data_IF_248668369957
#
_entry.id   IF_248668369957
#
_cell.length_a   1.000
_cell.length_b   1.000
_cell.length_c   1.000
_cell.angle_alpha   90.00
_cell.angle_beta   90.00
_cell.angle_gamma   90.00
#
_symmetry.space_group_name_H-M   'P 1'
#
loop_
_entity.id
_entity.type
_entity.pdbx_description
1 polymer ?
#
# COMPACT_ATOMS: atom_id res chain seq x y z
N UNK A 1 -6.32 15.76 -16.42
CA UNK A 1 -5.51 16.17 -15.71
C UNK A 1 -4.18 16.34 -16.09
N UNK A 2 -3.25 17.13 -16.28
CA UNK A 2 -1.85 17.07 -15.97
C UNK A 2 -1.89 17.10 -15.02
N UNK A 3 -0.92 16.08 -14.25
CA UNK A 3 -0.14 15.99 -12.80
C UNK A 3 -0.15 17.14 -12.36
N UNK A 4 -1.37 18.18 -11.77
CA UNK A 4 -1.12 19.43 -11.36
C UNK A 4 0.57 19.52 -11.34
N UNK A 5 1.31 20.72 -11.60
CA UNK A 5 2.53 20.90 -10.88
C UNK A 5 2.15 21.32 -9.72
N UNK A 6 1.67 20.58 -8.53
CA UNK A 6 1.84 20.72 -6.59
C UNK A 6 3.19 21.14 -7.07
N UNK A 7 2.97 22.30 -6.24
CA UNK A 7 4.60 22.93 -5.92
C UNK A 7 5.78 21.97 -5.87
N UNK A 8 6.30 21.70 -6.32
CA UNK A 8 7.54 20.64 -6.00
C UNK A 8 7.69 20.83 -4.28
N UNK A 9 7.16 19.51 -4.06
CA UNK A 9 7.19 19.42 -2.57
C UNK A 9 8.66 19.07 -2.49
N UNK A 10 9.11 19.92 -1.47
CA UNK A 10 10.57 20.25 -0.71
C UNK A 10 10.55 19.12 -0.66
N UNK A 11 11.87 18.22 -0.93
CA UNK A 11 12.48 16.73 -0.25
C UNK A 11 12.70 16.79 1.51
N UNK A 12 11.84 16.20 1.90
CA UNK A 12 11.90 16.21 3.28
C UNK A 12 13.43 15.91 3.70
N UNK A 13 14.57 16.70 4.19
CA UNK A 13 15.65 16.45 4.95
C UNK A 13 15.70 15.03 5.74
N UNK A 14 14.87 15.36 6.89
CA UNK A 14 14.42 14.57 7.38
C UNK A 14 13.02 14.31 8.07
N UNK A 15 12.74 12.82 8.53
CA UNK A 15 11.36 12.22 8.75
C UNK A 15 11.24 11.73 10.01
N UNK A 16 10.47 12.61 10.89
CA UNK A 16 10.39 12.05 11.74
C UNK A 16 9.19 10.68 11.81
N UNK A 17 9.33 9.45 12.56
CA UNK A 17 8.16 7.97 12.87
C UNK A 17 8.03 8.18 14.29
N UNK A 18 6.85 8.10 14.62
CA UNK A 18 6.17 7.65 15.92
C UNK A 18 5.20 6.37 16.14
N UNK A 19 5.53 5.98 16.71
CA UNK A 19 4.52 4.67 17.08
C UNK A 19 3.71 5.22 18.75
N UNK A 20 2.29 5.83 18.31
CA UNK A 20 1.92 6.68 19.91
C UNK A 20 1.59 5.70 20.32
N UNK A 21 1.58 4.44 20.00
CA UNK A 21 0.67 3.30 21.62
C UNK A 21 2.48 2.79 22.15
N UNK A 22 3.48 2.70 21.80
CA UNK A 22 4.74 2.68 21.86
C UNK A 22 5.60 3.77 22.95
N UNK A 23 4.74 5.02 22.71
CA UNK A 23 5.71 6.14 22.97
C UNK A 23 7.01 6.12 22.54
N UNK A 24 7.16 6.17 21.43
CA UNK A 24 8.35 5.80 20.95
C UNK A 24 8.64 7.21 19.48
N UNK A 25 9.31 7.67 19.07
CA UNK A 25 9.73 8.28 17.79
C UNK A 25 11.37 8.15 17.64
N UNK A 26 11.75 7.91 16.02
CA UNK A 26 12.83 7.86 15.43
C UNK A 26 13.24 9.37 14.56
N UNK A 27 14.31 9.22 14.14
CA UNK A 27 14.32 10.53 13.00
C UNK A 27 15.17 9.29 12.08
N UNK A 28 14.62 9.87 10.55
CA UNK A 28 15.24 9.32 9.52
C UNK A 28 15.49 10.37 8.97
N UNK A 29 17.11 10.40 8.51
CA UNK A 29 17.76 11.30 7.19
C UNK A 29 17.59 10.52 6.33
N UNK A 30 17.39 11.39 5.36
CA UNK A 30 16.91 11.05 3.80
C UNK A 30 17.93 11.33 2.74
N UNK A 31 18.72 10.41 2.22
CA UNK A 31 19.52 10.44 0.93
C UNK A 31 18.94 11.34 0.06
N UNK A 32 20.58 11.84 -0.54
CA UNK A 32 20.27 12.46 -2.21
C UNK A 32 20.33 11.06 -3.20
N UNK A 33 20.55 9.98 -3.01
CA UNK A 33 20.79 8.74 -3.69
C UNK A 33 19.66 8.22 -4.43
N UNK A 34 17.90 8.93 -4.11
CA UNK A 34 16.87 8.52 -4.83
C UNK A 34 16.08 10.17 -4.70
N UNK A 35 16.68 11.32 -5.23
CA UNK A 35 15.51 12.24 -4.90
C UNK A 35 14.51 12.34 -5.80
N UNK A 36 14.35 11.64 -6.74
CA UNK A 36 13.11 11.58 -7.07
C UNK A 36 11.89 11.35 -6.12
N UNK A 37 12.32 10.15 -5.63
CA UNK A 37 11.41 9.67 -4.55
C UNK A 37 11.46 9.93 -3.44
N UNK A 38 12.34 10.81 -2.77
CA UNK A 38 12.06 11.55 -1.44
C UNK A 38 11.29 12.60 -1.87
N UNK A 39 11.28 12.93 -3.13
CA UNK A 39 10.50 14.46 -3.16
C UNK A 39 9.05 13.48 -3.29
N UNK A 40 9.02 13.13 -4.10
CA UNK A 40 7.59 12.05 -3.79
C UNK A 40 6.96 11.76 -2.18
N UNK A 41 7.98 10.96 -1.57
CA UNK A 41 7.26 11.03 -0.37
C UNK A 41 7.05 12.51 0.59
N UNK A 42 7.85 13.21 0.36
CA UNK A 42 7.60 14.46 1.06
C UNK A 42 6.47 15.25 0.74
N UNK A 43 5.80 14.77 -0.55
CA UNK A 43 4.04 15.33 -1.39
C UNK A 43 2.93 14.65 -0.11
N UNK A 44 3.44 13.12 0.13
CA UNK A 44 2.58 12.29 0.98
C UNK A 44 2.90 12.90 2.58
N UNK A 45 3.70 13.53 3.23
CA UNK A 45 3.94 13.57 4.49
C UNK A 45 3.28 15.05 4.48
N UNK A 46 2.36 15.15 6.04
CA UNK A 46 2.53 13.93 6.83
C UNK A 46 1.17 13.06 6.98
N UNK A 47 1.26 11.75 6.94
CA UNK A 47 0.27 10.44 7.32
C UNK A 47 0.50 9.87 8.39
N UNK A 48 -0.60 9.08 8.53
CA UNK A 48 -0.60 7.50 9.20
C UNK A 48 -0.90 6.58 8.44
N UNK A 49 -0.39 5.39 8.99
CA UNK A 49 -1.05 3.98 8.59
C UNK A 49 -0.55 2.84 9.53
N UNK A 50 -1.07 2.17 9.12
CA UNK A 50 -1.07 0.25 10.15
C UNK A 50 0.24 -0.19 9.48
N UNK A 51 1.35 0.17 10.95
CA UNK A 51 2.36 -1.07 10.88
C UNK A 51 2.61 -2.12 11.18
N UNK A 52 3.41 -3.05 10.05
CA UNK A 52 3.71 -4.17 10.05
C UNK A 52 4.78 -4.97 10.07
N UNK A 53 5.12 -5.93 10.37
CA UNK A 53 6.37 -6.80 10.29
C UNK A 53 6.15 -7.53 9.25
N UNK A 54 7.77 -8.06 8.56
CA UNK A 54 7.71 -8.74 7.57
C UNK A 54 7.80 -10.16 8.17
N UNK A 55 7.08 -11.17 7.10
CA UNK A 55 7.09 -12.26 8.16
C UNK A 55 7.71 -13.42 6.88
N UNK A 56 8.45 -12.55 6.07
CA UNK A 56 9.31 -13.78 5.43
C UNK A 56 10.49 -13.07 5.22
N UNK A 57 10.98 -11.71 5.02
CA UNK A 57 12.16 -11.06 4.49
C UNK A 57 13.42 -11.30 5.54
N UNK A 58 12.47 -11.29 6.66
CA UNK A 58 13.66 -10.96 7.43
C UNK A 58 13.15 -9.83 8.63
N UNK A 59 14.52 -8.76 9.40
CA UNK A 59 13.87 -7.99 10.81
C UNK A 59 13.95 -7.01 9.60
N UNK A 60 12.71 -6.35 9.30
CA UNK A 60 11.92 -5.49 8.67
C UNK A 60 10.82 -4.64 9.22
N UNK A 61 10.61 -3.37 9.21
CA UNK A 61 9.44 -2.97 9.24
C UNK A 61 8.85 -2.59 8.14
N UNK A 62 7.41 -2.66 7.69
CA UNK A 62 7.09 -1.36 6.52
C UNK A 62 5.46 -1.39 7.01
N UNK A 63 5.07 -0.22 6.50
CA UNK A 63 4.08 0.28 6.49
C UNK A 63 3.59 0.67 5.02
N UNK A 64 2.07 1.07 4.76
CA UNK A 64 1.36 1.30 3.33
C UNK A 64 1.52 3.11 3.65
N UNK A 65 2.34 3.36 2.32
CA UNK A 65 2.23 4.97 2.19
C UNK A 65 1.03 5.18 1.08
N UNK A 66 0.13 6.03 1.62
CA UNK A 66 -0.85 6.60 0.79
C UNK A 66 -0.61 7.27 -0.17
N UNK A 67 -0.23 6.17 -1.35
CA UNK A 67 0.33 7.28 -2.82
C UNK A 67 0.40 6.45 -4.05
N UNK A 68 -0.31 6.35 -4.51
CA UNK A 68 -0.44 5.44 -6.21
C UNK A 68 0.74 5.92 -6.41
N UNK A 69 1.97 6.73 -6.92
CA UNK A 69 2.99 7.21 -7.58
C UNK A 69 3.51 6.45 -7.61
N UNK A 70 3.89 5.82 -6.33
CA UNK A 70 4.73 4.32 -5.76
C UNK A 70 4.59 3.49 -6.84
N UNK A 71 3.55 3.03 -7.47
CA UNK A 71 3.09 1.88 -7.96
C UNK A 71 4.03 1.88 -9.34
N UNK A 72 4.02 3.13 -9.88
CA UNK A 72 4.19 3.29 -10.76
C UNK A 72 6.13 4.11 -11.22
N UNK A 73 6.50 4.58 -9.95
CA UNK A 73 7.96 5.46 -10.03
C UNK A 73 8.67 4.34 -8.73
N UNK A 74 8.20 3.41 -8.44
CA UNK A 74 9.09 2.53 -7.58
C UNK A 74 10.35 1.74 -8.56
N UNK A 75 10.87 1.28 -7.88
CA UNK A 75 12.22 0.31 -8.38
C UNK A 75 11.71 -0.51 -9.52
N UNK A 76 10.82 -1.02 -9.84
CA UNK A 76 10.84 -2.42 -10.70
C UNK A 76 10.76 -2.17 -12.38
N UNK A 77 11.12 -1.14 -12.62
CA UNK A 77 10.97 -0.89 -14.28
C UNK A 77 12.32 -0.01 -14.57
N UNK A 78 12.57 -0.65 -15.68
CA UNK A 78 13.79 0.14 -16.34
C UNK A 78 13.57 0.12 -17.79
N UNK A 79 12.53 1.19 -18.28
CA UNK A 79 12.28 0.88 -20.30
C UNK A 79 13.69 0.55 -20.90
N UNK A 80 13.44 0.04 -21.57
CA UNK A 80 14.54 -0.25 -22.72
C UNK A 80 14.68 0.77 -23.64
N UNK A 81 13.89 1.69 -24.13
CA UNK A 81 13.82 2.91 -24.91
C UNK A 81 13.19 3.58 -24.18
N UNK A 82 13.82 5.28 -24.13
CA UNK A 82 13.14 6.90 -23.80
C UNK A 82 11.69 6.52 -25.05
N UNK A 83 10.83 6.54 -24.28
CA UNK A 83 9.38 6.95 -24.77
C UNK A 83 9.31 8.71 -24.99
N UNK A 84 9.38 9.02 -25.94
CA UNK A 84 9.14 10.57 -26.14
C UNK A 84 7.63 10.39 -25.58
N UNK A 85 7.02 11.07 -24.88
CA UNK A 85 5.92 11.60 -24.05
C UNK A 85 5.57 10.90 -22.90
N UNK A 86 6.59 9.97 -22.35
CA UNK A 86 6.46 9.53 -21.21
C UNK A 86 7.13 10.15 -20.08
N UNK A 87 7.30 11.43 -20.34
CA UNK A 87 7.57 12.42 -19.01
C UNK A 87 7.20 12.00 -17.57
N UNK A 88 7.02 11.38 -17.26
CA UNK A 88 5.78 11.59 -15.73
C UNK A 88 6.09 10.08 -14.73
N UNK A 89 6.88 9.40 -15.24
CA UNK A 89 6.89 7.67 -14.90
C UNK A 89 8.47 7.62 -14.63
N UNK A 90 9.12 8.22 -13.35
CA UNK A 90 10.50 8.01 -13.20
C UNK A 90 10.58 7.19 -12.16
N UNK A 91 11.67 5.43 -12.66
CA UNK A 91 12.01 4.64 -11.70
C UNK A 91 13.10 4.95 -10.55
N UNK A 92 13.16 4.24 -9.71
CA UNK A 92 14.08 4.83 -8.67
C UNK A 92 15.75 4.72 -9.11
N UNK A 93 15.94 6.21 -9.05
CA UNK A 93 17.11 7.01 -9.48
C UNK A 93 18.51 5.95 -9.41
N UNK A 94 18.51 5.31 -8.32
CA UNK A 94 19.46 4.20 -7.89
C UNK A 94 19.13 3.18 -7.01
N UNK A 95 19.32 1.78 -7.42
CA UNK A 95 19.09 0.90 -6.93
C UNK A 95 20.34 0.25 -5.81
N UNK A 96 20.64 -0.75 -4.55
CA UNK A 96 20.89 -1.12 -4.24
C UNK A 96 20.80 -2.80 -4.49
N UNK A 97 22.18 -3.74 -5.05
CA UNK A 97 21.53 -4.54 -5.90
C UNK A 97 21.08 -5.88 -5.04
N UNK A 98 21.21 -5.59 -3.77
CA UNK A 98 20.69 -6.94 -2.79
C UNK A 98 20.26 -6.10 -1.36
N UNK A 99 18.91 -6.05 -0.98
CA UNK A 99 18.37 -5.11 0.59
C UNK A 99 19.07 -6.03 1.79
N UNK A 100 19.47 -7.40 1.49
CA UNK A 100 20.10 -8.30 2.65
C UNK A 100 21.77 -7.44 2.99
N UNK A 101 22.02 -6.88 2.19
CA UNK A 101 23.46 -6.14 2.10
C UNK A 101 23.30 -4.62 2.89
N UNK A 102 22.58 -3.92 2.66
CA UNK A 102 22.09 -2.65 2.98
C UNK A 102 22.55 -2.64 4.19
N UNK A 103 22.83 -1.52 5.20
CA UNK A 103 22.79 -1.49 7.24
C UNK A 103 21.74 -1.86 7.31
N UNK A 104 21.95 -1.33 8.57
CA UNK A 104 20.69 -1.43 9.36
C UNK A 104 20.29 0.28 9.80
N UNK A 105 19.20 -0.20 9.81
CA UNK A 105 18.18 1.85 9.55
C UNK A 105 17.97 2.16 7.92
N UNK A 106 18.38 1.28 7.23
CA UNK A 106 18.24 1.63 6.24
C UNK A 106 16.71 1.55 5.69
N UNK A 107 16.32 2.89 4.97
CA UNK A 107 15.06 2.89 4.59
C UNK A 107 14.66 2.83 3.00
N UNK A 108 13.47 1.88 2.55
CA UNK A 108 13.43 1.97 1.52
C UNK A 108 12.06 2.34 0.67
N UNK A 109 11.78 2.86 -0.44
CA UNK A 109 10.71 2.93 -0.73
C UNK A 109 10.18 1.86 -1.63
N UNK A 110 9.26 1.43 -2.06
CA UNK A 110 8.86 0.20 -3.18
C UNK A 110 7.60 0.48 -4.01
N UNK A 111 7.37 -0.08 -5.34
CA UNK A 111 6.21 -0.35 -5.69
C UNK A 111 4.90 -0.45 -5.55
N UNK A 112 5.46 -1.59 -4.48
CA UNK A 112 4.06 -2.22 -3.24
C UNK A 112 3.76 -1.03 -2.20
N UNK A 113 3.91 0.44 -2.64
CA UNK A 113 3.32 1.46 -2.11
C UNK A 113 3.93 1.44 -0.54
N UNK A 114 5.21 0.60 -0.34
CA UNK A 114 5.64 0.64 1.14
C UNK A 114 7.07 1.42 1.17
N UNK A 115 6.71 1.78 2.59
CA UNK A 115 8.07 2.43 3.25
C UNK A 115 8.58 1.32 4.43
N UNK A 116 9.77 1.09 4.33
CA UNK A 116 10.30 -0.32 5.03
C UNK A 116 11.68 0.13 5.67
N UNK A 117 11.96 -0.27 6.73
CA UNK A 117 13.29 -0.14 7.39
C UNK A 117 13.22 -1.21 7.54
N UNK A 118 14.97 -1.69 7.07
CA UNK A 118 15.58 -2.59 7.61
C UNK A 118 16.41 -2.27 9.27
N UNK A 119 16.37 -3.28 9.72
CA UNK A 119 16.47 -3.25 11.90
C UNK A 119 17.71 -4.36 11.94
N UNK A 120 17.67 -5.28 11.37
CA UNK A 120 18.64 -6.50 11.24
C UNK A 120 18.72 -7.45 10.31
N UNK A 121 18.71 -8.70 10.14
CA UNK A 121 19.28 -9.64 9.02
C UNK A 121 17.77 -9.72 8.26
N UNK A 122 18.16 -10.06 7.25
CA UNK A 122 17.26 -9.80 5.95
C UNK A 122 17.73 -10.65 4.82
N UNK A 123 16.75 -12.02 4.57
CA UNK A 123 16.84 -13.30 3.83
C UNK A 123 17.13 -13.17 2.62
N UNK A 124 15.48 -12.12 2.33
CA UNK A 124 15.17 -11.30 0.79
C UNK A 124 16.53 -10.44 0.54
N UNK A 125 16.63 -11.29 -1.01
CA UNK A 125 18.25 -10.73 -1.84
C UNK A 125 17.36 -9.45 -3.18
N UNK A 126 16.58 -9.17 -3.26
CA UNK A 126 15.69 -8.06 -4.17
C UNK A 126 16.30 -6.39 -3.84
N UNK A 127 16.36 -6.42 -5.55
CA UNK A 127 17.10 -5.23 -5.05
C UNK A 127 16.26 -3.66 -4.37
N UNK A 128 16.46 -2.94 -3.88
CA UNK A 128 15.84 -2.04 -3.38
C UNK A 128 16.42 -0.59 -3.62
N UNK A 129 15.15 0.33 -3.49
CA UNK A 129 16.01 1.69 -3.33
C UNK A 129 15.87 2.77 -2.29
N UNK A 130 17.30 2.89 -1.99
CA UNK A 130 17.19 2.89 -0.42
C UNK A 130 17.40 4.65 -0.22
N UNK A 131 16.62 5.40 0.37
CA UNK A 131 15.80 6.70 0.37
C UNK A 131 16.66 7.53 1.89
N UNK A 132 17.01 6.74 2.63
CA UNK A 132 17.22 7.33 3.98
C UNK A 132 18.07 6.16 5.13
N UNK A 133 18.17 6.94 6.05
CA UNK A 133 18.98 5.74 6.74
C UNK A 133 18.12 6.21 8.42
N UNK A 134 17.79 5.75 9.16
CA UNK A 134 17.74 5.83 10.90
C UNK A 134 19.38 6.51 11.65
N UNK A 135 18.23 7.76 11.84
CA UNK A 135 20.45 8.13 12.88
C UNK A 135 20.27 6.98 13.65
N UNK A 136 21.88 6.93 13.91
CA UNK A 136 22.48 6.10 15.00
C UNK A 136 21.76 5.78 16.62
N UNK A 137 21.79 7.29 16.85
CA UNK A 137 21.46 7.10 18.00
C UNK A 137 19.80 6.64 18.46
N UNK A 138 18.74 6.52 17.22
CA UNK A 138 17.55 6.28 16.70
C UNK A 138 18.20 4.58 17.23
N UNK A 139 18.81 4.06 16.46
CA UNK A 139 18.96 2.64 16.54
C UNK A 139 18.23 1.43 17.43
N UNK A 140 18.83 1.60 18.87
CA UNK A 140 18.23 1.33 19.35
C UNK A 140 16.79 1.00 19.94
N UNK A 141 16.15 2.21 20.26
CA UNK A 141 14.69 2.61 19.55
C UNK A 141 14.36 1.84 18.55
N UNK A 142 14.64 1.76 17.06
CA UNK A 142 14.26 1.32 16.02
C UNK A 142 13.98 -0.37 16.52
N UNK A 143 15.16 -1.08 16.87
CA UNK A 143 14.93 -2.32 17.15
C UNK A 143 14.37 -2.75 18.49
N UNK A 144 14.06 -2.18 19.78
CA UNK A 144 12.82 -2.29 20.36
C UNK A 144 11.76 -2.21 19.89
N UNK A 145 11.00 -1.53 19.09
CA UNK A 145 10.48 -0.58 18.42
C UNK A 145 9.60 -2.18 17.48
N UNK A 146 10.52 -2.80 17.21
CA UNK A 146 10.46 -3.91 16.02
C UNK A 146 10.27 -5.15 16.75
N UNK A 147 10.87 -5.32 17.86
CA UNK A 147 10.44 -6.73 18.72
C UNK A 147 9.20 -6.18 19.29
N UNK A 148 8.56 -5.10 19.43
CA UNK A 148 7.17 -4.94 20.12
C UNK A 148 6.63 -5.12 19.15
N UNK A 149 6.37 -4.67 17.82
CA UNK A 149 5.53 -4.68 16.95
C UNK A 149 5.32 -6.17 16.53
N UNK A 150 6.37 -7.07 16.12
CA UNK A 150 6.88 -8.66 16.07
C UNK A 150 5.25 -9.54 17.17
N UNK A 151 6.03 -8.76 18.59
CA UNK A 151 5.08 -9.37 19.55
C UNK A 151 3.71 -9.48 19.21
N UNK A 152 2.92 -8.47 19.36
CA UNK A 152 2.06 -7.88 18.84
C UNK A 152 1.54 -8.56 17.81
N UNK A 153 2.12 -8.42 16.43
CA UNK A 153 1.60 -9.62 15.23
C UNK A 153 1.59 -11.06 15.29
N UNK A 154 2.36 -11.68 16.86
CA UNK A 154 2.71 -13.10 17.25
C UNK A 154 0.97 -13.28 18.29
N UNK A 155 0.78 -12.35 19.16
CA UNK A 155 -0.60 -12.28 19.92
C UNK A 155 -1.70 -12.59 19.74
N UNK A 156 -2.46 -13.56 20.66
CA UNK A 156 -3.42 -13.90 20.18
C UNK A 156 -4.57 -13.19 20.32
N UNK A 157 -4.34 -11.96 21.03
CA UNK A 157 -5.36 -10.66 21.23
C UNK A 157 -4.91 -9.90 20.12
N UNK A 158 -4.87 -9.67 18.97
CA UNK A 158 -4.07 -8.66 18.13
C UNK A 158 -4.65 -7.34 18.30
N UNK A 159 -3.91 -6.10 18.23
CA UNK A 159 -4.03 -4.69 18.69
C UNK A 159 -3.01 -4.14 17.36
N UNK A 160 -3.86 -3.21 16.09
CA UNK A 160 -3.31 -2.76 15.36
C UNK A 160 -2.96 -1.52 16.36
N UNK A 161 -1.17 -1.32 15.23
CA UNK A 161 -0.61 -0.22 15.88
C UNK A 161 -0.16 0.85 14.76
N UNK A 162 -1.06 1.71 15.32
CA UNK A 162 -0.57 3.09 14.30
C UNK A 162 0.82 3.60 14.22
N UNK A 163 1.49 4.05 13.01
CA UNK A 163 2.55 4.57 12.79
C UNK A 163 2.75 6.03 12.45
N UNK A 164 3.16 7.10 12.84
CA UNK A 164 2.59 8.62 11.67
C UNK A 164 3.83 9.07 11.62
N UNK A 165 3.97 9.56 10.42
CA UNK A 165 5.30 10.26 10.03
C UNK A 165 4.87 11.88 9.57
N UNK A 166 6.01 12.55 9.51
CA UNK A 166 6.27 14.07 9.20
C UNK A 166 6.90 14.17 8.46
N UNK A 167 7.38 15.46 8.01
CA UNK A 167 8.55 15.99 8.01
C UNK A 167 8.95 17.32 9.73
N UNK A 168 10.76 16.39 9.72
CA UNK A 168 11.02 17.08 10.92
C UNK A 168 10.68 18.33 11.07
N UNK A 169 11.24 19.37 10.05
CA UNK A 169 10.65 20.82 10.17
C UNK A 169 9.48 21.33 10.53
N UNK A 170 8.26 20.42 10.54
CA UNK A 170 7.32 21.04 10.87
C UNK A 170 7.09 19.99 12.47
N UNK A 171 5.94 20.66 12.96
CA UNK A 171 5.25 20.39 14.20
C UNK A 171 4.78 19.13 14.17
N UNK A 172 4.82 18.00 15.36
CA UNK A 172 4.21 16.92 15.00
C UNK A 172 2.54 16.97 14.95
N UNK A 173 2.30 16.15 13.69
CA UNK A 173 0.57 16.32 13.38
C UNK A 173 -0.18 15.71 14.48
N UNK A 174 -1.59 16.24 14.45
CA UNK A 174 -2.47 15.50 15.14
C UNK A 174 -3.16 13.96 14.19
N UNK A 175 -2.71 12.66 14.81
CA UNK A 175 -3.25 11.98 13.51
C UNK A 175 -4.24 11.84 13.24
N UNK A 176 -5.37 12.06 13.81
CA UNK A 176 -6.95 12.18 13.62
C UNK A 176 -8.13 13.23 13.06
N UNK A 177 -6.74 14.50 12.65
CA UNK A 177 -7.04 15.57 12.02
C UNK A 177 -6.02 15.60 10.39
N UNK A 178 -5.60 13.82 10.24
CA UNK A 178 -5.20 13.93 8.74
C UNK A 178 -6.20 13.33 7.83
N UNK A 179 -6.44 14.37 6.87
CA UNK A 179 -7.11 13.28 5.76
C UNK A 179 -5.82 12.83 4.60
N UNK A 180 -5.72 11.26 4.91
CA UNK A 180 -5.47 10.56 4.15
C UNK A 180 -5.13 10.46 2.41
N UNK A 181 -6.23 10.68 1.99
CA UNK A 181 -6.56 10.70 0.68
C UNK A 181 -6.70 12.24 -0.22
N UNK A 182 -6.34 12.77 1.10
CA UNK A 182 -6.45 14.42 0.49
C UNK A 182 -5.13 14.56 -1.14
N UNK A 183 -5.45 14.78 -2.15
CA UNK A 183 -5.27 15.14 -3.08
C UNK A 183 -4.67 13.38 -4.25
N UNK A 184 -5.27 12.87 -3.75
CA UNK A 184 -5.05 11.42 -4.41
C UNK A 184 -6.08 11.87 -5.69
N UNK A 185 -6.25 10.39 -6.82
CA UNK A 185 -6.81 10.73 -7.76
C UNK A 185 -8.55 10.97 -7.73
N UNK A 186 -9.19 11.84 -7.95
CA UNK A 186 -10.90 11.83 -7.79
C UNK A 186 -12.01 11.39 -9.46
N UNK A 187 -11.16 11.48 -10.20
CA UNK A 187 -11.92 11.21 -11.32
C UNK A 187 -12.49 12.46 -12.21
N UNK A 188 -12.59 12.89 -12.93
CA UNK A 188 -13.68 14.15 -13.72
C UNK A 188 -14.73 13.71 -13.43
N UNK A 189 -15.96 12.79 -13.57
CA UNK A 189 -16.85 12.91 -13.76
C UNK A 189 -17.73 12.92 -12.28
N UNK A 190 -18.85 13.47 -12.13
CA UNK A 190 -19.54 13.78 -11.20
C UNK A 190 -19.59 12.60 -10.06
N UNK A 191 -20.40 11.27 -10.62
CA UNK A 191 -20.88 10.43 -10.12
C UNK A 191 -19.42 9.35 -10.00
N UNK A 192 -18.50 9.48 -10.91
CA UNK A 192 -17.01 8.39 -10.26
C UNK A 192 -16.24 9.32 -9.56
N UNK A 193 -16.22 11.06 -9.19
CA UNK A 193 -16.02 11.67 -7.82
C UNK A 193 -16.15 10.66 -6.44
N UNK A 194 -18.14 10.66 -6.40
CA UNK A 194 -18.63 10.61 -5.59
C UNK A 194 -18.55 9.03 -5.29
N UNK A 195 -18.51 8.15 -6.40
CA UNK A 195 -17.88 6.78 -6.03
C UNK A 195 -16.44 6.51 -4.87
N UNK A 196 -15.61 7.40 -5.50
CA UNK A 196 -14.22 7.88 -5.12
C UNK A 196 -13.87 7.72 -4.30
N UNK A 197 -14.93 8.97 -3.68
CA UNK A 197 -14.87 9.73 -2.48
C UNK A 197 -15.56 8.54 -1.49
N UNK A 198 -16.44 7.85 -1.40
CA UNK A 198 -16.85 6.95 -0.75
C UNK A 198 -16.02 5.93 -0.38
N UNK A 199 -15.39 5.70 -1.63
CA UNK A 199 -13.91 4.37 -1.47
C UNK A 199 -13.07 4.82 -0.28
N UNK A 200 -12.64 6.16 -0.91
CA UNK A 200 -11.69 6.16 0.24
C UNK A 200 -11.85 6.88 1.72
N UNK A 201 -13.15 7.15 1.57
CA UNK A 201 -13.65 7.50 3.28
C UNK A 201 -13.90 6.17 3.79
N UNK A 202 -13.94 5.18 3.33
CA UNK A 202 -14.24 3.98 3.99
C UNK A 202 -12.57 3.27 4.42
N UNK A 203 -11.83 3.53 2.94
CA UNK A 203 -10.56 3.10 3.51
C UNK A 203 -9.52 3.89 4.37
N UNK A 204 -10.34 5.35 4.77
CA UNK A 204 -9.75 6.09 5.71
C UNK A 204 -9.95 5.89 7.35
N UNK A 205 -11.49 5.47 6.89
CA UNK A 205 -12.06 5.17 8.50
C UNK A 205 -11.36 3.65 8.97
N UNK A 206 -10.74 3.06 8.26
CA UNK A 206 -9.95 1.48 8.81
C UNK A 206 -8.22 1.81 8.60
N UNK A 207 -7.67 2.98 8.35
CA UNK A 207 -6.38 3.00 7.70
C UNK A 207 -5.24 2.36 8.18
N UNK A 208 -5.50 2.79 9.84
CA UNK A 208 -4.74 2.55 10.89
C UNK A 208 -5.24 1.54 11.62
N UNK A 209 -5.94 1.12 11.55
CA UNK A 209 -7.35 -0.18 11.76
C UNK A 209 -7.45 -1.49 11.42
N UNK A 210 -8.63 -2.13 11.77
CA UNK A 210 -8.87 -3.37 11.30
C UNK A 210 -10.29 -3.24 10.60
N UNK A 211 -10.25 -3.41 9.68
CA UNK A 211 -11.80 -3.27 9.00
C UNK A 211 -13.12 -4.82 9.17
N UNK A 212 -13.74 -4.42 9.44
CA UNK A 212 -14.82 -5.35 10.29
C UNK A 212 -14.97 -6.75 9.51
N UNK A 213 -14.82 -6.42 7.90
CA UNK A 213 -14.71 -7.84 7.00
C UNK A 213 -13.21 -8.61 7.54
N UNK A 214 -12.03 -8.20 7.47
CA UNK A 214 -10.88 -8.77 8.68
C UNK A 214 -11.50 -9.26 9.44
N UNK A 215 -11.75 -8.58 10.94
CA UNK A 215 -11.85 -8.42 12.17
C UNK A 215 -12.72 -9.96 11.91
N UNK A 216 -14.05 -10.17 11.18
CA UNK A 216 -14.85 -11.52 10.99
C UNK A 216 -14.40 -12.75 10.59
N UNK A 217 -13.57 -12.44 9.35
CA UNK A 217 -13.09 -13.80 9.38
C UNK A 217 -11.97 -14.19 10.04
N UNK A 218 -11.12 -13.35 10.68
CA UNK A 218 -10.24 -14.08 11.80
C UNK A 218 -10.49 -14.02 13.07
N UNK A 219 -12.02 -14.02 13.01
CA UNK A 219 -12.38 -14.71 14.57
C UNK A 219 -13.40 -15.65 14.20
N UNK A 220 -13.95 -16.11 12.66
CA UNK A 220 -14.43 -17.05 12.49
C UNK A 220 -15.93 -16.81 12.29
N UNK A 221 -16.41 -15.42 12.03
CA UNK A 221 -17.94 -14.66 12.10
C UNK A 221 -18.45 -13.75 10.77
N UNK A 222 -17.17 -14.72 9.70
CA UNK A 222 -17.78 -14.21 8.34
C UNK A 222 -18.95 -14.76 8.37
N UNK A 223 -20.05 -14.13 7.60
CA UNK A 223 -21.42 -14.77 7.49
C UNK A 223 -22.06 -15.61 6.91
N UNK A 224 -21.00 -16.18 5.78
CA UNK A 224 -21.13 -17.49 5.19
C UNK A 224 -20.41 -18.61 5.64
N UNK A 225 -19.64 -18.37 6.44
CA UNK A 225 -19.09 -19.38 7.50
C UNK A 225 -18.50 -20.45 6.53
N UNK A 226 -16.99 -19.46 5.62
CA UNK A 226 -16.60 -20.25 4.65
C UNK A 226 -15.65 -20.86 5.36
N UNK A 227 -14.92 -22.43 5.02
CA UNK A 227 -14.55 -23.64 6.18
C UNK A 227 -14.86 -24.78 5.67
N UNK A 228 -14.11 -25.84 5.49
CA UNK A 228 -14.25 -26.81 5.37
C UNK A 228 -14.23 -27.83 6.94
N UNK A 229 -15.28 -28.64 7.14
CA UNK A 229 -14.86 -29.57 8.44
C UNK A 229 -15.03 -28.22 9.61
N UNK A 230 -16.11 -27.56 9.86
CA UNK A 230 -16.32 -26.24 10.78
C UNK A 230 -15.00 -25.84 11.41
N UNK A 231 -14.26 -25.75 10.25
CA UNK A 231 -12.76 -24.72 10.23
C UNK A 231 -12.80 -23.28 9.96
N UNK A 232 -12.02 -22.57 10.24
CA UNK A 232 -12.08 -20.99 9.02
C UNK A 232 -10.51 -20.80 9.37
N UNK A 233 -9.66 -21.86 9.78
CA UNK A 233 -8.46 -21.39 9.19
C UNK A 233 -8.29 -21.20 7.50
N UNK A 234 -9.21 -22.32 6.65
CA UNK A 234 -8.80 -22.04 5.65
C UNK A 234 -8.91 -20.88 4.92
N UNK A 235 -10.67 -20.35 5.41
CA UNK A 235 -10.52 -19.02 4.77
C UNK A 235 -9.59 -17.56 5.72
N UNK A 236 -8.68 -17.83 6.32
CA UNK A 236 -7.71 -16.93 6.76
C UNK A 236 -6.38 -17.17 5.68
N UNK A 237 -5.95 -18.08 5.42
CA UNK A 237 -5.14 -18.66 4.53
C UNK A 237 -5.61 -18.13 3.39
N UNK A 238 -6.80 -18.18 2.77
CA UNK A 238 -7.20 -18.16 1.46
C UNK A 238 -7.05 -16.51 1.28
N UNK A 239 -7.85 -15.71 2.63
CA UNK A 239 -8.09 -14.21 2.46
C UNK A 239 -6.47 -13.71 2.29
N UNK A 240 -5.86 -13.94 3.26
CA UNK A 240 -4.23 -13.55 2.98
C UNK A 240 -3.83 -13.49 1.98
N UNK A 241 -4.50 -14.51 0.93
CA UNK A 241 -3.14 -15.12 -0.45
C UNK A 241 -3.78 -14.40 -1.44
N UNK A 242 -5.30 -14.22 -1.54
CA UNK A 242 -5.71 -13.53 -2.58
C UNK A 242 -6.10 -12.03 -2.39
N UNK A 243 -6.67 -11.62 -1.38
CA UNK A 243 -6.61 -10.61 -1.39
C UNK A 243 -5.46 -9.55 -1.26
N UNK A 244 -4.16 -10.43 -0.98
CA UNK A 244 -2.68 -9.70 -1.26
C UNK A 244 -2.16 -10.13 -2.83
N UNK A 245 -2.64 -10.80 -3.61
CA UNK A 245 -2.75 -11.26 -5.10
C UNK A 245 -3.70 -9.98 -5.95
N UNK A 246 -4.54 -10.07 -5.29
CA UNK A 246 -5.46 -8.93 -6.08
C UNK A 246 -5.26 -7.42 -5.80
N UNK A 247 -5.04 -7.25 -5.02
CA UNK A 247 -4.17 -5.58 -4.54
C UNK A 247 -2.76 -5.43 -5.51
N UNK A 248 -1.61 -5.93 -4.93
CA UNK A 248 -0.38 -5.02 -5.57
C UNK A 248 -0.49 -6.12 -6.94
N UNK A 249 -0.50 -7.52 -7.19
CA UNK A 249 -0.46 -8.09 -8.65
C UNK A 249 -1.43 -7.74 -9.54
N UNK A 250 -2.59 -7.48 -9.43
CA UNK A 250 -3.50 -7.09 -10.26
C UNK A 250 -3.84 -5.90 -10.59
N UNK A 251 -4.21 -5.13 -9.63
CA UNK A 251 -5.28 -3.91 -9.57
C UNK A 251 -3.58 -3.06 -9.76
N UNK A 252 -2.98 -3.02 -9.08
CA UNK A 252 -1.72 -1.76 -9.24
C UNK A 252 -1.15 -2.09 -10.68
N UNK A 253 -0.62 -3.68 -10.86
CA UNK A 253 -0.32 -3.44 -12.14
C UNK A 253 -1.42 -3.08 -13.19
N UNK A 254 -2.39 -2.93 -13.64
CA UNK A 254 -3.03 -2.68 -14.24
C UNK A 254 -3.07 -0.86 -14.17
N UNK A 255 -2.83 -0.56 -12.94
CA UNK A 255 -2.58 0.85 -12.91
C UNK A 255 -1.13 0.92 -13.54
N UNK A 256 -0.25 0.41 -13.48
CA UNK A 256 1.34 0.05 -13.49
C UNK A 256 1.16 0.55 -15.50
N UNK A 257 0.76 -0.63 -16.23
CA UNK A 257 0.53 -1.12 -17.63
C UNK A 257 -0.10 0.55 -18.05
N UNK A 258 -1.16 0.80 -17.10
CA UNK A 258 -2.30 2.25 -17.90
C UNK A 258 -0.93 3.38 -17.90
N UNK A 259 0.25 3.41 -17.03
CA UNK A 259 1.28 4.80 -16.92
C UNK A 259 2.54 4.28 -17.82
N UNK A 260 3.20 3.24 -17.91
CA UNK A 260 4.23 2.73 -18.13
C UNK A 260 3.93 1.95 -19.61
N UNK A 261 3.15 1.61 -20.25
CA UNK A 261 2.99 0.78 -21.26
C UNK A 261 1.79 1.78 -22.54
N UNK A 262 2.15 3.10 -23.19
CA UNK A 262 1.09 3.57 -24.02
C UNK A 262 0.43 2.95 -24.85
N UNK A 263 1.22 1.28 -25.36
CA UNK A 263 -0.12 0.62 -25.97
C UNK A 263 -1.41 0.01 -25.33
N UNK A 264 -1.12 -0.11 -24.27
CA UNK A 264 -2.31 0.10 -23.52
C UNK A 264 -3.56 0.52 -23.53
N UNK A 265 -4.42 0.84 -24.50
CA UNK A 265 -5.20 2.04 -24.48
C UNK A 265 -6.39 1.46 -23.59
N UNK A 266 -7.32 2.85 -23.26
CA UNK A 266 -8.02 2.34 -21.93
C UNK A 266 -9.26 1.32 -22.11
N UNK A 267 -9.23 0.67 -23.79
CA UNK A 267 -10.94 -0.50 -23.78
C UNK A 267 -9.67 -1.77 -23.74
N UNK A 268 -8.02 -2.27 -24.05
CA UNK A 268 -7.61 -2.71 -23.34
C UNK A 268 -7.67 -2.98 -21.57
N UNK A 269 -7.57 -1.67 -20.47
CA UNK A 269 -7.37 -1.72 -19.64
C UNK A 269 -8.60 -2.64 -19.18
N UNK A 270 -9.79 -1.50 -19.66
CA UNK A 270 -10.97 -2.11 -19.16
C UNK A 270 -11.37 -4.03 -19.36
N UNK A 271 -10.57 -4.51 -20.31
CA UNK A 271 -10.95 -5.67 -20.01
C UNK A 271 -9.84 -6.51 -19.44
N UNK A 272 -9.03 -5.85 -19.27
CA UNK A 272 -7.81 -6.68 -17.87
C UNK A 272 -8.90 -6.68 -16.63
N UNK A 273 -9.32 -5.35 -16.70
CA UNK A 273 -9.93 -5.05 -15.24
C UNK A 273 -11.56 -6.25 -15.13
N UNK A 274 -12.15 -6.39 -16.00
CA UNK A 274 -13.00 -7.32 -15.94
C UNK A 274 -13.26 -9.12 -16.41
N UNK A 275 -11.89 -8.95 -16.77
CA UNK A 275 -11.11 -10.44 -17.44
C UNK A 275 -10.66 -11.11 -15.65
N UNK A 276 -9.91 -10.05 -14.99
CA UNK A 276 -8.85 -10.49 -13.61
C UNK A 276 -9.66 -10.78 -12.06
N UNK A 277 -10.81 -9.55 -11.81
CA UNK A 277 -11.46 -9.24 -10.87
C UNK A 277 -12.31 -9.51 -11.03
N UNK A 278 -13.45 -10.33 -10.99
CA UNK A 278 -14.91 -10.79 -10.35
C UNK A 278 -14.96 -11.59 -9.85
N UNK A 279 -13.99 -12.83 -10.19
CA UNK A 279 -14.18 -14.45 -9.26
C UNK A 279 -13.33 -14.15 -8.32
N UNK A 280 -12.29 -13.12 -8.39
CA UNK A 280 -11.45 -13.19 -7.25
C UNK A 280 -12.43 -12.40 -6.14
N UNK A 281 -12.89 -11.18 -6.58
CA UNK A 281 -14.06 -10.16 -5.51
C UNK A 281 -15.01 -10.60 -4.97
N UNK A 282 -15.81 -11.66 -5.88
CA UNK A 282 -16.94 -12.55 -5.46
C UNK A 282 -16.56 -13.52 -4.16
N UNK A 283 -14.84 -14.35 -4.60
CA UNK A 283 -14.51 -15.43 -3.52
C UNK A 283 -14.00 -14.65 -2.65
N UNK A 284 -13.51 -13.31 -2.45
CA UNK A 284 -12.88 -12.49 -1.51
C UNK A 284 -14.01 -11.51 -0.31
N UNK A 285 -15.36 -11.60 -1.11
CA UNK A 285 -17.34 -11.33 0.00
C UNK A 285 -17.47 -13.17 0.10
N UNK A 286 -17.43 -13.83 0.01
CA UNK A 286 -17.45 -15.24 0.46
C UNK A 286 -16.45 -15.00 1.65
N UNK A 287 -15.50 -15.08 1.76
CA UNK A 287 -14.42 -14.79 2.88
C UNK A 287 -14.77 -13.86 3.93
N UNK A 288 -15.62 -12.55 3.65
CA UNK A 288 -16.08 -11.76 4.48
C UNK A 288 -15.67 -10.49 4.65
N UNK A 289 -15.16 -10.48 3.29
CA UNK A 289 -14.75 -8.98 2.49
C UNK A 289 -15.98 -8.27 1.63
N UNK A 290 -17.07 -8.36 1.88
CA UNK A 290 -18.36 -7.78 0.75
C UNK A 290 -17.74 -6.21 -0.10
N UNK A 291 -17.54 -5.58 0.80
CA UNK A 291 -17.31 -4.16 0.42
C UNK A 291 -16.38 -3.99 -0.72
N UNK A 292 -15.62 -4.79 -0.79
CA UNK A 292 -14.41 -5.28 -2.42
C UNK A 292 -15.23 -5.99 -3.28
N UNK A 293 -16.22 -6.32 -3.25
CA UNK A 293 -17.16 -6.94 -4.32
C UNK A 293 -18.14 -5.86 -4.89
N UNK A 294 -19.22 -5.15 -3.55
CA UNK A 294 -19.82 -4.21 -4.20
C UNK A 294 -19.15 -2.74 -4.88
N UNK A 295 -17.90 -2.66 -4.14
CA UNK A 295 -17.40 -1.46 -5.09
C UNK A 295 -17.00 -1.86 -6.65
N UNK A 296 -16.51 -3.12 -6.73
CA UNK A 296 -16.02 -3.78 -8.06
C UNK A 296 -17.26 -3.65 -8.55
N UNK A 297 -18.52 -4.36 -8.39
CA UNK A 297 -20.15 -4.20 -9.54
C UNK A 297 -20.05 -2.77 -9.41
N UNK A 298 -19.95 -1.82 -8.37
CA UNK A 298 -20.37 0.02 -8.95
C UNK A 298 -19.33 0.33 -9.98
N UNK A 299 -18.24 -0.07 -9.79
CA UNK A 299 -17.08 0.28 -10.76
C UNK A 299 -17.52 -0.09 -12.07
N UNK A 300 -17.64 -1.84 -12.16
CA UNK A 300 -17.63 -2.29 -13.44
C UNK A 300 -18.97 -1.38 -14.33
N UNK A 301 -20.34 -1.22 -13.50
CA UNK A 301 -21.28 -0.38 -13.60
C UNK A 301 -21.07 0.93 -14.25
N UNK A 302 -20.00 1.83 -13.51
CA UNK A 302 -19.98 3.23 -13.99
C UNK A 302 -18.79 2.92 -14.75
N UNK A 303 -17.97 2.12 -15.31
CA UNK A 303 -17.79 1.86 -16.66
C UNK A 303 -18.37 1.82 -17.66
N UNK A 304 -19.39 1.07 -17.30
CA UNK A 304 -19.91 0.67 -18.09
C UNK A 304 -20.77 2.15 -18.93
N UNK A 305 -21.28 3.29 -17.69
CA UNK A 305 -22.21 4.02 -17.89
C UNK A 305 -21.41 5.21 -18.45
N UNK A 306 -20.40 5.51 -18.28
CA UNK A 306 -19.43 6.46 -17.87
C UNK A 306 -18.13 6.63 -18.71
N UNK A 307 -17.76 5.46 -18.85
CA UNK A 307 -15.96 5.41 -19.41
C UNK A 307 -16.47 5.21 -20.86
N UNK A 308 -16.76 4.03 -21.00
CA UNK A 308 -17.16 3.53 -22.30
C UNK A 308 -17.86 4.71 -23.07
N UNK A 309 -19.00 4.94 -23.01
CA UNK A 309 -19.86 5.90 -23.66
C UNK A 309 -19.43 7.60 -23.87
N UNK A 310 -18.37 8.29 -23.45
CA UNK A 310 -17.58 8.91 -23.14
C UNK A 310 -16.69 9.43 -24.60
N UNK A 311 -17.38 10.36 -25.22
CA UNK A 311 -16.36 10.80 -26.18
C UNK A 311 -14.84 11.32 -25.47
N UNK A 312 -14.84 12.23 -24.70
CA UNK A 312 -13.79 12.57 -24.22
C UNK A 312 -12.90 11.46 -23.71
N UNK A 313 -11.59 10.45 -24.99
CA UNK A 313 -11.06 9.40 -24.07
C UNK A 313 -10.05 10.00 -23.01
N UNK A 314 -9.60 11.42 -22.78
CA UNK A 314 -9.09 11.43 -21.96
C UNK A 314 -9.45 11.35 -20.62
N UNK A 315 -10.62 11.95 -19.87
CA UNK A 315 -12.08 11.68 -19.15
C UNK A 315 -12.31 10.74 -18.44
N UNK A 316 -12.61 10.15 -19.62
CA UNK A 316 -12.90 8.56 -19.32
C UNK A 316 -11.54 7.71 -18.95
N UNK A 317 -10.38 8.38 -19.62
CA UNK A 317 -9.04 7.22 -19.11
C UNK A 317 -8.57 7.39 -17.04
N UNK A 318 -9.16 8.78 -17.22
CA UNK A 318 -8.83 9.27 -15.44
C UNK A 318 -9.61 8.82 -14.89
N UNK A 319 -11.12 8.75 -15.29
CA UNK A 319 -12.30 7.97 -14.38
C UNK A 319 -11.72 7.30 -14.16
N UNK A 320 -11.91 5.94 -15.66
CA UNK A 320 -11.43 4.54 -15.12
C UNK A 320 -10.51 4.22 -13.81
N UNK A 321 -9.08 5.38 -14.02
CA UNK A 321 -7.69 4.96 -12.97
C UNK A 321 -8.34 5.44 -12.05
N UNK A 322 -9.14 6.65 -11.76
CA UNK A 322 -9.57 6.91 -10.77
C UNK A 322 -10.18 6.01 -9.46
N UNK A 323 -11.19 4.62 -9.91
CA UNK A 323 -11.76 3.73 -9.73
C UNK A 323 -11.29 3.26 -8.99
N UNK A 324 -10.14 2.17 -10.41
CA UNK A 324 -9.08 1.17 -9.65
C UNK A 324 -8.24 2.00 -8.93
N UNK A 325 -7.70 2.65 -9.11
CA UNK A 325 -6.28 3.60 -7.49
C UNK A 325 -7.65 3.29 -6.35
N UNK A 326 -8.60 3.61 -6.35
CA UNK A 326 -9.32 3.76 -5.22
C UNK A 326 -10.15 2.14 -4.18
N UNK A 327 -10.01 1.18 -5.41
CA UNK A 327 -10.22 0.05 -5.55
C UNK A 327 -8.34 -0.21 -4.28
N UNK A 328 -8.00 -0.16 -5.52
CA UNK A 328 -6.21 -0.74 -5.45
C UNK A 328 -6.28 -0.26 -3.72
N UNK A 329 -6.04 0.95 -3.36
CA UNK A 329 -5.86 1.20 -1.91
C UNK A 329 -6.80 0.46 -0.70
N UNK A 330 -7.78 0.54 -0.58
CA UNK A 330 -8.85 -0.48 -0.11
C UNK A 330 -8.19 -1.99 0.07
N UNK A 331 -8.13 -2.46 -0.98
CA UNK A 331 -7.62 -3.96 -1.39
C UNK A 331 -6.36 -3.90 -0.86
N UNK A 332 -4.95 -3.20 -0.82
CA UNK A 332 -3.92 -2.95 -0.49
C UNK A 332 -3.81 -2.88 1.00
N UNK A 333 -5.00 -2.05 1.59
CA UNK A 333 -5.17 -1.73 2.98
C UNK A 333 -5.67 -2.85 3.50
N UNK A 334 -6.27 -3.91 2.95
CA UNK A 334 -6.90 -5.52 3.80
C UNK A 334 -6.05 -6.41 3.55
N UNK A 335 -4.44 -6.18 3.08
CA UNK A 335 -3.61 -7.25 2.94
C UNK A 335 -2.90 -6.94 4.05
N UNK A 336 -2.26 -5.48 4.13
CA UNK A 336 -1.44 -5.27 5.68
C UNK A 336 -2.45 -5.67 6.73
N UNK A 337 -3.85 -5.33 6.91
CA UNK A 337 -4.57 -5.88 7.92
C UNK A 337 -4.47 -7.50 8.01
N UNK A 338 -4.70 -8.00 6.69
CA UNK A 338 -4.60 -9.35 6.94
C UNK A 338 -3.02 -10.11 7.72
N UNK A 339 -2.16 -9.26 7.08
CA UNK A 339 -0.70 -9.80 7.45
C UNK A 339 -0.50 -9.35 8.78
N UNK A 340 -1.05 -8.58 9.36
CA UNK A 340 -1.24 -8.29 11.33
C UNK A 340 -2.10 -9.36 11.59
N UNK A 341 -2.98 -9.74 11.05
CA UNK A 341 -4.20 -10.58 12.13
C UNK A 341 -4.04 -11.69 11.68
N UNK A 342 -3.25 -12.50 10.94
CA UNK A 342 -2.76 -13.86 10.83
C UNK A 342 -2.19 -14.64 11.85
N UNK A 343 -2.34 -15.42 12.48
CA UNK A 343 -1.86 -16.48 13.12
C UNK A 343 -0.53 -16.54 13.62
N UNK A 344 0.57 -15.67 13.02
CA UNK A 344 2.02 -15.99 12.97
C UNK A 344 2.52 -16.97 14.07
N UNK A 345 1.82 -17.03 15.71
CA UNK A 345 2.12 -17.29 16.29
C UNK A 345 2.97 -18.99 16.47
N UNK A 346 2.01 -19.82 15.06
CA UNK A 346 1.96 -20.91 14.64
C UNK A 346 3.19 -21.39 13.98
N UNK A 347 4.27 -20.00 13.28
CA UNK A 347 5.74 -20.49 12.96
C UNK A 347 6.77 -20.87 14.20
N UNK A 348 6.42 -20.63 15.49
CA UNK A 348 6.94 -20.91 16.33
C UNK A 348 7.36 -22.85 15.71
N UNK A 349 6.52 -23.57 15.58
CA UNK A 349 5.75 -24.97 15.41
C UNK A 349 6.70 -25.19 14.28
N UNK A 350 7.52 -24.51 13.40
CA UNK A 350 8.16 -24.73 12.07
C UNK A 350 9.84 -23.77 11.95
N UNK A 351 10.69 -23.91 13.01
CA UNK A 351 11.64 -23.62 13.26
C UNK A 351 12.30 -24.03 11.63
N UNK A 352 13.35 -22.78 11.32
CA UNK A 352 14.54 -23.41 10.20
C UNK A 352 15.56 -23.92 10.62
N UNK A 353 15.70 -24.68 10.42
CA UNK A 353 16.95 -26.08 10.85
C UNK A 353 18.28 -25.95 10.54
#
# INVERSE_FOLDING_TARGET
MRISNGSQAQAPSEIKIKWPRLNTTITVKMKDANPTLVSLLGSALPYRSLQTHAVVAGDQLYHLVPLEQLIVNGPSYRPKRPIANSAKCTPADKKAPDRAKEPDGSVFLSSFQHFVIKYGEVTEHQPVATCGKVIDEDMEKLRWVADEIWKFQCETRKHPIEVVLWDASKPEPDPDKLDIFKGQRAGVSKQVKNLVHEIHTETQKYWSDISEGIERTHHGKAPERPGSKDSYLGAMVFSNSVVRTLGYHILDNIIKLAFTRPEFTLGHLIVLFRDFIPSITDFVAHLGAEYVNDSYERIDRLIKEKVESNPNQEEAREDFLAMISALGFYVNLLNAQNLHMFPWRHAKEYPIG
#
